data_IF_334197456102
#
_entry.id   IF_334197456102
#
_cell.length_a   1.000
_cell.length_b   1.000
_cell.length_c   1.000
_cell.angle_alpha   90.00
_cell.angle_beta   90.00
_cell.angle_gamma   90.00
#
_symmetry.space_group_name_H-M   'P 1'
#
loop_
_entity.id
_entity.type
_entity.pdbx_description
1 polymer ?
#
# COMPACT_ATOMS: atom_id res chain seq x y z
N UNK A 1 57.80 224.28 -27.72
CA UNK A 1 56.96 223.12 -27.87
C UNK A 1 56.81 222.97 -29.02
N UNK A 2 56.81 224.14 -29.95
CA UNK A 2 56.05 223.38 -31.55
C UNK A 2 57.97 223.02 -32.43
N UNK A 3 58.56 223.33 -31.79
CA UNK A 3 60.29 222.89 -32.00
C UNK A 3 60.08 221.83 -32.00
N UNK A 4 59.61 220.91 -30.53
CA UNK A 4 59.67 219.28 -30.95
C UNK A 4 58.95 218.55 -31.60
N UNK A 5 57.64 219.88 -31.79
CA UNK A 5 56.70 218.60 -32.94
C UNK A 5 57.14 218.80 -33.81
N UNK A 6 58.09 219.90 -34.75
CA UNK A 6 58.80 219.91 -35.89
C UNK A 6 60.20 218.75 -36.26
N UNK A 7 61.00 218.76 -35.33
CA UNK A 7 61.71 217.37 -35.12
C UNK A 7 61.24 215.73 -34.91
N UNK A 8 59.63 216.05 -34.39
CA UNK A 8 58.88 214.73 -34.36
C UNK A 8 58.23 214.59 -35.48
N UNK A 9 58.19 215.19 -36.43
CA UNK A 9 57.31 215.24 -37.87
C UNK A 9 58.09 214.94 -39.00
N UNK A 10 59.45 215.90 -38.48
CA UNK A 10 60.70 215.36 -39.71
C UNK A 10 61.40 213.75 -39.57
N UNK A 11 61.45 213.59 -38.06
CA UNK A 11 61.56 212.04 -37.83
C UNK A 11 60.35 210.98 -38.01
N UNK A 12 59.65 211.29 -38.21
CA UNK A 12 58.35 210.52 -38.71
C UNK A 12 58.14 210.33 -40.15
N UNK A 13 58.57 211.81 -40.55
CA UNK A 13 58.83 211.57 -42.24
C UNK A 13 59.89 210.66 -42.85
N UNK A 14 61.02 210.84 -42.57
CA UNK A 14 62.11 210.03 -42.43
C UNK A 14 61.60 208.76 -42.19
N UNK A 15 61.34 208.04 -40.81
CA UNK A 15 61.07 206.46 -40.83
C UNK A 15 59.85 206.27 -42.01
N UNK A 16 59.14 207.49 -41.94
CA UNK A 16 57.64 206.53 -42.98
C UNK A 16 58.75 206.49 -44.66
N UNK A 17 59.60 207.18 -44.46
CA UNK A 17 60.03 207.02 -45.93
C UNK A 17 61.26 206.07 -45.99
N UNK A 18 61.93 205.50 -44.76
CA UNK A 18 62.57 204.76 -44.82
C UNK A 18 61.90 203.70 -44.60
N UNK A 19 60.96 203.33 -44.40
CA UNK A 19 59.57 202.27 -44.50
C UNK A 19 59.68 201.90 -45.38
N UNK A 20 58.71 202.94 -45.91
CA UNK A 20 58.66 202.70 -47.85
C UNK A 20 59.72 202.57 -48.81
N UNK A 21 60.80 202.75 -48.45
CA UNK A 21 62.20 202.07 -49.37
C UNK A 21 62.38 200.78 -48.31
N UNK A 22 62.23 200.29 -47.56
CA UNK A 22 62.50 198.33 -47.11
C UNK A 22 61.09 198.23 -47.14
N UNK A 23 60.00 198.39 -47.53
CA UNK A 23 59.23 197.57 -47.73
C UNK A 23 58.80 196.86 -48.83
N UNK A 24 59.34 197.00 -50.32
CA UNK A 24 59.43 196.67 -51.22
C UNK A 24 60.17 195.63 -50.92
N UNK A 25 61.29 195.22 -50.04
CA UNK A 25 62.26 194.10 -49.74
C UNK A 25 61.87 193.21 -48.99
N UNK A 26 61.25 193.68 -48.50
CA UNK A 26 60.63 192.43 -47.27
C UNK A 26 59.38 191.89 -47.61
N UNK A 27 59.13 192.25 -48.43
CA UNK A 27 57.29 191.72 -49.25
C UNK A 27 57.85 190.77 -50.56
N UNK A 28 59.17 191.20 -51.11
CA UNK A 28 59.82 190.30 -52.27
C UNK A 28 60.46 189.18 -51.37
N UNK A 29 61.02 189.27 -50.00
CA UNK A 29 61.40 188.12 -49.43
C UNK A 29 60.78 186.81 -48.83
N UNK A 30 59.31 187.26 -48.23
CA UNK A 30 58.30 186.91 -47.70
C UNK A 30 57.08 186.21 -49.04
N UNK A 31 57.15 186.76 -50.25
CA UNK A 31 56.94 186.24 -51.47
C UNK A 31 57.72 185.19 -52.05
N UNK A 32 59.30 185.37 -51.95
CA UNK A 32 59.74 183.97 -52.49
C UNK A 32 60.05 182.95 -51.63
N UNK A 33 60.35 183.28 -49.89
CA UNK A 33 59.66 181.95 -49.15
C UNK A 33 58.66 181.55 -49.14
N UNK A 34 57.49 182.15 -49.29
CA UNK A 34 56.09 181.15 -49.31
C UNK A 34 56.19 180.53 -50.74
N UNK A 35 56.66 181.20 -52.09
CA UNK A 35 56.81 180.72 -53.47
C UNK A 35 57.72 178.72 -52.74
N UNK A 36 58.87 179.30 -52.54
CA UNK A 36 59.95 178.47 -52.70
C UNK A 36 59.13 176.96 -51.53
N UNK A 37 58.75 177.19 -50.44
CA UNK A 37 57.87 176.45 -49.77
C UNK A 37 56.22 175.74 -50.44
N UNK A 38 55.90 176.50 -51.14
CA UNK A 38 54.93 175.69 -51.83
C UNK A 38 55.19 174.62 -52.82
N UNK A 39 56.57 175.25 -53.34
CA UNK A 39 57.10 174.64 -54.57
C UNK A 39 57.85 173.65 -54.02
N UNK A 40 58.14 173.18 -52.95
CA UNK A 40 58.39 172.30 -52.43
C UNK A 40 57.64 170.85 -52.28
N UNK A 41 56.50 171.05 -51.31
CA UNK A 41 55.13 170.60 -50.95
C UNK A 41 54.10 170.07 -52.37
N UNK A 42 54.11 171.12 -53.20
CA UNK A 42 53.39 170.58 -54.78
C UNK A 42 53.82 170.21 -55.80
N UNK A 43 53.63 169.34 -56.51
CA UNK A 43 54.14 168.66 -57.60
C UNK A 43 53.62 169.92 -58.67
N UNK A 44 54.45 170.78 -59.14
CA UNK A 44 54.72 172.32 -60.37
C UNK A 44 55.14 171.40 -61.56
N UNK A 45 55.52 170.06 -61.77
CA UNK A 45 55.99 169.62 -63.31
C UNK A 45 55.30 168.56 -63.40
N UNK A 46 54.85 168.61 -64.77
CA UNK A 46 54.00 167.45 -65.11
C UNK A 46 54.91 166.26 -65.26
N UNK A 47 55.80 166.20 -65.21
CA UNK A 47 56.70 164.89 -64.78
C UNK A 47 56.59 164.50 -63.41
N UNK A 48 56.40 165.13 -62.42
CA UNK A 48 56.75 164.61 -61.09
C UNK A 48 54.80 164.13 -60.80
N UNK A 49 54.02 164.67 -61.40
CA UNK A 49 52.52 164.25 -61.38
C UNK A 49 52.22 162.82 -62.17
N UNK A 50 53.08 162.95 -63.50
CA UNK A 50 53.19 161.29 -63.97
C UNK A 50 53.57 160.47 -63.21
N UNK A 51 54.86 160.69 -62.45
CA UNK A 51 55.90 159.71 -61.31
C UNK A 51 54.89 159.23 -60.67
N UNK A 52 54.11 160.11 -60.29
CA UNK A 52 53.28 159.94 -58.63
C UNK A 52 51.68 159.07 -59.19
N UNK A 53 51.33 159.75 -60.61
CA UNK A 53 50.19 158.62 -60.99
C UNK A 53 50.56 157.29 -61.04
N UNK A 54 52.05 157.22 -61.71
CA UNK A 54 53.06 155.77 -61.74
C UNK A 54 53.13 155.18 -60.45
N UNK A 55 53.44 155.69 -59.31
CA UNK A 55 53.96 155.01 -58.32
C UNK A 55 52.54 154.16 -57.64
N UNK A 56 51.43 155.48 -57.63
CA UNK A 56 50.22 154.97 -57.23
C UNK A 56 49.11 153.93 -58.22
N UNK A 57 49.49 153.24 -59.05
CA UNK A 57 49.42 152.56 -59.70
C UNK A 57 49.71 151.14 -59.79
N UNK A 58 51.00 152.03 -59.76
CA UNK A 58 52.26 150.35 -59.03
C UNK A 58 51.94 150.14 -57.69
N UNK A 59 51.82 150.46 -56.52
CA UNK A 59 51.29 150.27 -55.31
C UNK A 59 49.88 149.72 -55.43
N UNK A 60 48.85 150.09 -55.92
CA UNK A 60 47.34 149.23 -56.28
C UNK A 60 47.72 148.01 -57.15
N UNK A 61 48.65 148.18 -58.04
CA UNK A 61 48.50 146.74 -59.01
C UNK A 61 49.73 145.71 -57.79
N UNK A 62 50.41 146.20 -57.29
CA UNK A 62 50.50 145.41 -56.19
C UNK A 62 50.29 145.16 -55.08
N UNK A 63 49.53 145.73 -54.39
CA UNK A 63 48.51 145.42 -53.44
C UNK A 63 47.49 144.44 -53.84
N UNK A 64 46.93 144.96 -54.84
CA UNK A 64 45.74 143.88 -55.97
C UNK A 64 46.50 142.30 -56.30
N UNK A 65 47.68 142.69 -56.57
CA UNK A 65 48.54 141.33 -56.93
C UNK A 65 48.68 140.38 -55.22
N UNK A 66 49.28 141.22 -54.38
CA UNK A 66 49.62 140.89 -53.19
C UNK A 66 47.80 140.11 -52.65
N UNK A 67 46.85 141.00 -52.84
CA UNK A 67 45.84 140.17 -52.18
C UNK A 67 44.96 139.22 -52.70
N UNK A 68 44.88 139.42 -54.45
CA UNK A 68 45.15 138.22 -55.10
C UNK A 68 46.17 136.78 -54.89
N UNK A 69 46.83 136.81 -54.56
CA UNK A 69 47.66 135.96 -54.07
C UNK A 69 47.58 135.07 -52.73
N UNK A 70 46.81 136.01 -51.09
CA UNK A 70 46.53 135.55 -50.62
C UNK A 70 45.42 134.84 -50.90
N UNK A 71 44.24 135.32 -51.46
CA UNK A 71 43.24 135.06 -51.74
C UNK A 71 43.25 133.46 -52.25
N UNK A 72 43.98 133.10 -53.41
CA UNK A 72 44.76 131.95 -53.90
C UNK A 72 45.41 130.81 -52.82
N UNK A 73 46.19 131.19 -52.18
CA UNK A 73 46.52 130.57 -51.25
C UNK A 73 45.48 130.14 -50.19
N UNK A 74 44.87 131.17 -49.47
CA UNK A 74 43.60 130.36 -48.68
C UNK A 74 42.81 129.74 -49.46
N UNK A 75 42.14 130.10 -50.84
CA UNK A 75 41.48 128.66 -51.72
C UNK A 75 42.10 127.69 -51.55
N UNK A 76 43.25 127.20 -51.89
CA UNK A 76 44.50 126.43 -51.54
C UNK A 76 44.00 125.50 -50.78
N UNK A 77 44.29 126.31 -49.28
CA UNK A 77 44.40 125.77 -48.47
C UNK A 77 42.82 125.21 -47.60
N UNK A 78 42.14 125.97 -48.14
CA UNK A 78 40.32 125.32 -47.91
C UNK A 78 39.83 124.26 -48.77
N UNK A 79 40.87 124.00 -49.83
CA UNK A 79 40.15 123.29 -50.87
C UNK A 79 41.20 121.97 -50.27
N UNK A 80 42.35 121.87 -49.22
CA UNK A 80 42.91 120.86 -49.05
C UNK A 80 41.89 120.32 -47.77
N UNK A 81 41.77 121.10 -46.58
CA UNK A 81 41.32 120.56 -45.94
C UNK A 81 39.39 120.51 -46.00
N UNK A 82 39.31 120.69 -47.06
CA UNK A 82 37.52 120.25 -47.33
C UNK A 82 37.96 119.02 -47.97
N UNK A 83 38.95 118.61 -49.00
CA UNK A 83 39.43 117.27 -49.10
C UNK A 83 40.07 116.38 -48.09
N UNK A 84 40.79 116.91 -47.02
CA UNK A 84 41.04 116.15 -45.69
C UNK A 84 39.22 115.44 -44.87
N UNK A 85 38.71 116.39 -44.59
CA UNK A 85 37.12 116.11 -43.94
C UNK A 85 36.37 115.90 -44.77
N UNK A 86 36.76 115.31 -46.28
CA UNK A 86 35.91 114.36 -47.10
C UNK A 86 36.32 113.21 -46.34
N UNK A 87 37.31 113.02 -46.59
CA UNK A 87 38.42 111.53 -46.04
C UNK A 87 38.39 111.15 -44.63
N UNK A 88 38.25 112.08 -43.89
CA UNK A 88 38.08 111.88 -42.63
C UNK A 88 36.09 111.11 -42.29
N UNK A 89 35.73 111.70 -42.80
CA UNK A 89 34.12 111.86 -43.15
C UNK A 89 34.01 110.03 -43.33
N UNK A 90 34.60 109.93 -44.59
CA UNK A 90 34.63 108.68 -45.07
C UNK A 90 34.93 107.45 -44.30
N UNK A 91 36.21 107.57 -43.17
CA UNK A 91 36.81 106.91 -42.47
C UNK A 91 35.65 106.89 -41.30
N UNK A 92 35.16 107.91 -40.91
CA UNK A 92 33.90 108.04 -39.63
C UNK A 92 33.19 106.77 -40.41
N UNK A 93 32.81 106.46 -41.25
CA UNK A 93 31.82 105.88 -41.99
C UNK A 93 31.98 104.36 -41.99
N UNK A 94 33.02 104.36 -42.34
CA UNK A 94 33.47 102.98 -42.20
C UNK A 94 33.36 102.47 -40.89
N UNK A 95 34.26 102.91 -40.10
CA UNK A 95 34.27 102.73 -38.65
C UNK A 95 32.97 103.00 -38.25
N UNK A 96 31.79 103.13 -38.22
CA UNK A 96 30.64 103.03 -38.08
C UNK A 96 30.40 101.88 -38.54
N UNK A 97 30.16 101.65 -39.87
CA UNK A 97 29.71 100.34 -40.55
C UNK A 97 30.31 99.15 -39.89
N UNK A 98 31.58 99.28 -39.31
CA UNK A 98 32.22 98.07 -38.92
C UNK A 98 31.81 98.02 -37.59
N UNK A 99 31.52 98.96 -36.73
CA UNK A 99 31.42 98.80 -35.15
C UNK A 99 29.71 98.66 -35.55
N UNK A 100 28.62 98.72 -36.82
CA UNK A 100 27.51 98.41 -36.85
C UNK A 100 27.26 96.74 -36.84
N UNK A 101 28.27 96.06 -37.73
CA UNK A 101 28.66 94.75 -38.13
C UNK A 101 28.61 93.88 -36.84
N UNK A 102 29.85 94.47 -36.11
CA UNK A 102 30.29 93.78 -34.79
C UNK A 102 28.69 93.86 -33.79
N UNK A 103 28.48 95.04 -33.36
CA UNK A 103 27.43 95.23 -32.70
C UNK A 103 26.08 93.84 -32.88
N UNK A 104 25.91 94.28 -33.90
CA UNK A 104 25.25 92.58 -34.85
C UNK A 104 25.72 91.54 -34.44
N UNK A 105 26.63 91.00 -34.26
CA UNK A 105 27.65 89.62 -34.19
C UNK A 105 27.13 89.52 -32.63
N UNK A 106 28.21 90.74 -32.22
CA UNK A 106 27.58 90.53 -30.36
C UNK A 106 26.11 90.01 -30.11
N UNK A 107 25.02 90.56 -30.69
CA UNK A 107 23.54 90.53 -30.39
C UNK A 107 23.44 89.05 -30.85
N UNK A 108 23.78 88.45 -32.45
CA UNK A 108 23.41 87.36 -32.48
C UNK A 108 24.36 86.48 -31.39
N UNK A 109 25.56 86.53 -31.07
CA UNK A 109 26.51 84.95 -30.08
C UNK A 109 25.73 85.35 -29.23
N UNK A 110 25.45 86.65 -28.23
CA UNK A 110 24.18 86.44 -26.86
C UNK A 110 23.23 85.79 -27.03
N UNK A 111 22.59 86.45 -28.43
CA UNK A 111 20.88 85.42 -28.24
C UNK A 111 21.35 83.93 -28.52
N UNK A 112 22.19 83.11 -29.21
CA UNK A 112 22.80 81.58 -29.23
C UNK A 112 23.53 81.52 -28.12
N UNK A 113 24.39 82.24 -26.91
CA UNK A 113 24.90 81.94 -25.73
C UNK A 113 23.47 81.63 -24.94
N UNK A 114 22.37 82.76 -24.78
CA UNK A 114 21.20 82.20 -23.88
C UNK A 114 20.24 80.84 -24.51
N UNK A 115 19.93 80.95 -25.93
CA UNK A 115 19.91 79.67 -26.47
C UNK A 115 20.26 78.39 -25.72
N UNK A 116 21.46 78.37 -25.86
CA UNK A 116 22.40 77.19 -25.45
C UNK A 116 21.81 77.17 -23.73
N UNK A 117 22.17 78.15 -22.80
CA UNK A 117 22.07 77.88 -21.42
C UNK A 117 20.82 77.61 -21.28
N UNK A 118 19.91 78.23 -22.09
CA UNK A 118 18.24 77.22 -22.04
C UNK A 118 17.78 76.01 -21.87
N UNK A 119 18.73 75.40 -23.43
CA UNK A 119 19.05 74.20 -23.66
C UNK A 119 19.83 73.22 -22.64
N UNK A 120 21.04 73.93 -21.33
CA UNK A 120 21.52 73.46 -21.26
C UNK A 120 20.96 73.13 -19.87
N UNK A 121 19.94 74.11 -19.09
CA UNK A 121 18.99 74.05 -18.07
C UNK A 121 18.10 72.93 -18.27
N UNK A 122 17.41 73.22 -19.36
CA UNK A 122 16.58 71.70 -19.74
C UNK A 122 16.78 70.37 -19.86
N UNK A 123 18.52 70.34 -20.15
CA UNK A 123 18.92 68.79 -20.15
C UNK A 123 19.26 68.56 -18.29
N UNK A 124 19.85 69.32 -18.16
CA UNK A 124 19.87 69.01 -16.44
C UNK A 124 18.82 68.36 -15.84
N UNK A 125 17.73 69.72 -16.05
CA UNK A 125 16.70 68.90 -14.86
C UNK A 125 16.17 67.68 -15.76
N UNK A 126 15.87 67.14 -17.31
CA UNK A 126 16.00 65.94 -17.94
C UNK A 126 16.96 65.25 -17.18
N UNK A 127 17.78 65.16 -17.01
CA UNK A 127 19.26 64.45 -16.27
C UNK A 127 18.75 64.10 -15.01
N UNK A 128 17.87 65.40 -14.02
CA UNK A 128 17.78 65.26 -12.88
C UNK A 128 16.51 64.38 -12.69
N UNK A 129 15.32 64.57 -13.53
CA UNK A 129 14.26 63.65 -13.30
C UNK A 129 14.13 62.13 -13.87
N UNK A 130 15.48 61.95 -14.49
CA UNK A 130 15.92 60.61 -15.31
C UNK A 130 17.11 59.83 -14.36
N UNK A 131 17.35 60.80 -13.69
CA UNK A 131 17.91 60.02 -11.84
C UNK A 131 17.61 59.56 -10.81
N UNK A 132 16.60 60.77 -10.88
CA UNK A 132 15.41 60.21 -9.61
C UNK A 132 14.38 59.13 -10.28
N UNK A 133 14.19 59.20 -11.24
CA UNK A 133 13.42 58.15 -12.03
C UNK A 133 13.97 56.42 -12.12
N UNK A 134 15.27 56.31 -11.96
CA UNK A 134 16.46 55.37 -12.24
C UNK A 134 16.25 55.02 -10.33
N UNK A 135 16.66 55.82 -9.46
CA UNK A 135 17.11 55.69 -8.56
C UNK A 135 15.57 55.30 -7.45
N UNK A 136 14.28 55.59 -7.93
CA UNK A 136 12.76 55.03 -7.62
C UNK A 136 12.44 53.42 -8.42
N UNK A 137 13.28 53.22 -9.29
CA UNK A 137 13.35 51.95 -10.36
C UNK A 137 14.05 51.32 -9.48
N UNK A 138 15.07 51.44 -9.14
CA UNK A 138 16.49 50.30 -8.10
C UNK A 138 15.53 50.21 -6.94
N UNK A 139 15.20 51.21 -5.91
CA UNK A 139 14.17 50.45 -5.00
C UNK A 139 13.39 49.99 -5.04
N UNK A 140 12.58 50.14 -6.56
CA UNK A 140 11.21 48.89 -6.61
C UNK A 140 11.76 47.74 -6.32
N UNK A 141 13.01 47.79 -7.46
CA UNK A 141 13.77 46.33 -8.01
C UNK A 141 14.62 45.27 -6.66
N UNK A 142 14.90 46.22 -5.76
CA UNK A 142 15.73 45.42 -4.30
C UNK A 142 14.42 45.23 -3.78
N UNK A 143 13.35 46.05 -3.44
CA UNK A 143 12.01 45.54 -2.44
C UNK A 143 11.33 44.76 -3.57
N UNK A 144 11.54 44.85 -4.52
CA UNK A 144 11.16 43.04 -5.03
C UNK A 144 12.23 41.74 -4.99
N UNK A 145 13.07 41.82 -4.97
CA UNK A 145 14.63 41.08 -5.06
C UNK A 145 14.15 40.65 -3.73
N UNK A 146 14.50 41.51 -2.37
CA UNK A 146 13.65 41.18 -1.12
C UNK A 146 12.20 40.16 -0.94
N UNK A 147 11.07 40.83 -1.66
CA UNK A 147 10.35 39.66 -1.80
C UNK A 147 10.32 38.53 -2.40
N UNK A 148 10.96 38.19 -3.64
CA UNK A 148 11.35 36.67 -4.24
C UNK A 148 12.39 35.91 -3.34
N UNK A 149 13.25 36.48 -2.57
CA UNK A 149 14.22 35.87 -1.84
C UNK A 149 13.01 35.47 -0.62
N UNK A 150 12.20 36.36 0.18
CA UNK A 150 10.97 35.79 1.32
C UNK A 150 10.25 34.62 0.49
N UNK A 151 9.57 34.52 -0.14
CA UNK A 151 8.81 33.76 -1.13
C UNK A 151 10.34 32.60 -1.30
N UNK A 152 11.39 32.39 -1.82
CA UNK A 152 12.72 31.55 -2.06
C UNK A 152 11.97 31.03 -0.63
N UNK A 153 12.45 31.84 0.44
CA UNK A 153 12.70 31.04 1.92
C UNK A 153 11.46 30.12 2.07
N UNK A 154 9.91 31.03 1.88
CA UNK A 154 8.63 29.81 2.27
C UNK A 154 8.75 28.92 1.41
N UNK A 155 9.19 28.88 -0.13
CA UNK A 155 8.93 27.59 -0.88
C UNK A 155 9.97 26.32 -0.36
N UNK A 156 10.81 26.85 -0.06
CA UNK A 156 12.34 25.78 0.58
C UNK A 156 11.82 25.20 2.12
N UNK A 157 11.13 26.26 3.03
CA UNK A 157 10.77 26.07 4.21
C UNK A 157 8.85 24.82 3.72
N UNK A 158 8.57 25.06 3.00
CA UNK A 158 7.51 24.54 2.62
C UNK A 158 7.79 22.87 2.06
N UNK A 159 9.19 22.89 1.12
CA UNK A 159 9.72 21.29 0.56
C UNK A 159 10.11 20.83 1.39
N UNK A 160 11.09 21.56 2.64
CA UNK A 160 11.42 20.80 3.60
C UNK A 160 10.21 20.32 4.67
N UNK A 161 9.28 20.64 5.06
CA UNK A 161 8.28 20.33 5.72
C UNK A 161 7.09 18.74 4.74
N UNK A 162 7.48 19.29 3.17
CA UNK A 162 6.91 18.02 2.62
C UNK A 162 7.33 16.81 2.73
N UNK A 163 8.85 17.30 2.54
CA UNK A 163 9.84 15.80 2.55
C UNK A 163 9.74 15.16 3.70
N UNK A 164 9.61 15.81 4.77
CA UNK A 164 9.64 15.68 6.38
C UNK A 164 8.07 14.60 6.45
N UNK A 165 6.96 15.44 5.72
CA UNK A 165 5.72 14.99 6.14
C UNK A 165 5.78 13.18 5.32
N UNK A 166 6.23 13.32 3.72
CA UNK A 166 6.51 12.41 2.97
C UNK A 166 7.65 11.34 3.67
N UNK A 167 8.71 11.28 4.54
CA UNK A 167 9.20 10.56 4.96
C UNK A 167 8.44 9.81 6.53
N UNK A 168 7.59 10.58 6.91
CA UNK A 168 6.67 10.19 8.36
C UNK A 168 5.66 9.41 7.19
N UNK A 169 5.22 10.13 6.35
CA UNK A 169 3.86 8.52 5.41
C UNK A 169 4.81 7.45 5.36
N UNK A 170 5.89 7.55 4.44
CA UNK A 170 6.75 5.82 4.02
C UNK A 170 6.79 5.20 5.27
N UNK A 171 7.30 5.88 7.00
CA UNK A 171 7.62 5.50 8.00
C UNK A 171 6.17 4.78 8.44
N UNK A 172 5.11 5.32 8.58
CA UNK A 172 3.97 4.84 8.84
C UNK A 172 3.06 3.83 7.73
N UNK A 173 3.42 3.73 6.69
CA UNK A 173 3.02 3.08 5.81
C UNK A 173 3.86 1.61 6.03
N UNK A 174 4.93 1.28 6.26
CA UNK A 174 6.22 0.50 6.60
C UNK A 174 5.85 -0.24 8.42
N UNK A 175 5.26 0.44 9.27
CA UNK A 175 4.32 0.78 10.49
C UNK A 175 3.02 -0.52 9.90
N UNK A 176 2.19 -0.02 8.95
CA UNK A 176 1.21 -1.06 8.55
C UNK A 176 1.31 -1.58 7.95
N UNK A 177 2.71 -2.34 7.00
CA UNK A 177 2.76 -3.39 6.32
C UNK A 177 3.53 -4.28 7.62
N UNK A 178 3.93 -3.80 8.52
CA UNK A 178 4.43 -4.40 10.06
C UNK A 178 3.04 -5.08 10.16
N UNK A 179 2.14 -4.68 10.55
CA UNK A 179 1.25 -4.77 11.67
C UNK A 179 0.50 -5.81 10.67
N UNK A 180 0.28 -5.71 9.44
CA UNK A 180 -0.20 -6.55 8.60
C UNK A 180 0.04 -8.09 8.48
N UNK A 181 1.36 -7.67 8.41
CA UNK A 181 1.98 -8.93 8.91
C UNK A 181 1.80 -10.04 9.92
N UNK A 182 1.72 -9.07 10.73
CA UNK A 182 1.48 -9.65 12.29
C UNK A 182 0.19 -10.08 12.24
N UNK A 183 -0.97 -9.37 11.96
CA UNK A 183 -2.39 -10.05 11.67
C UNK A 183 -2.42 -10.92 10.76
N UNK A 184 -1.88 -11.38 9.77
CA UNK A 184 -1.30 -12.77 9.05
C UNK A 184 -1.07 -13.69 9.54
N UNK A 185 0.28 -13.16 10.40
CA UNK A 185 0.92 -14.27 11.25
C UNK A 185 -0.21 -14.51 12.07
N UNK A 186 -0.85 -13.89 13.20
CA UNK A 186 -1.56 -14.42 14.24
C UNK A 186 -2.90 -15.07 13.25
N UNK A 187 -3.44 -14.49 12.31
CA UNK A 187 -4.50 -15.30 11.28
C UNK A 187 -3.98 -17.03 11.33
N UNK A 188 -2.48 -17.42 10.88
CA UNK A 188 -1.67 -18.51 10.50
C UNK A 188 -2.13 -19.29 11.71
N UNK A 189 -1.34 -18.58 12.54
CA UNK A 189 -1.42 -19.09 14.36
C UNK A 189 -3.09 -19.75 15.04
N UNK A 190 -4.05 -18.81 14.62
CA UNK A 190 -5.43 -19.27 14.47
C UNK A 190 -5.58 -20.31 13.85
N UNK A 191 -5.51 -20.47 12.52
CA UNK A 191 -5.75 -21.48 12.04
C UNK A 191 -5.04 -22.61 12.13
N UNK A 192 -4.31 -22.68 12.96
CA UNK A 192 -3.08 -23.60 13.23
C UNK A 192 -3.56 -24.18 14.60
N UNK A 193 -4.44 -23.56 15.23
CA UNK A 193 -4.61 -23.81 16.45
C UNK A 193 -6.03 -23.72 16.36
N UNK A 194 -6.88 -23.42 15.42
CA UNK A 194 -8.42 -24.15 15.28
C UNK A 194 -8.63 -25.91 14.88
N UNK A 195 -6.76 -25.57 13.91
CA UNK A 195 -6.71 -27.19 13.23
C UNK A 195 -6.13 -28.42 14.24
N UNK A 196 -5.65 -27.75 15.17
CA UNK A 196 -5.36 -28.69 15.96
C UNK A 196 -6.11 -28.84 16.90
N UNK A 197 -7.51 -28.12 17.49
CA UNK A 197 -8.49 -28.13 18.78
C UNK A 197 -9.37 -29.37 17.55
N UNK A 198 -9.56 -29.22 16.10
CA UNK A 198 -10.35 -30.11 15.39
C UNK A 198 -9.83 -31.45 15.40
N UNK A 199 -8.69 -31.80 15.50
CA UNK A 199 -7.90 -32.78 15.49
C UNK A 199 -8.41 -33.07 16.82
N UNK A 200 -8.07 -32.46 17.79
CA UNK A 200 -8.31 -32.96 19.49
C UNK A 200 -9.98 -33.68 19.48
N UNK A 201 -10.57 -32.71 18.44
CA UNK A 201 -12.01 -32.75 18.79
C UNK A 201 -12.55 -34.27 18.12
N UNK A 202 -11.76 -34.92 17.33
CA UNK A 202 -11.79 -35.52 16.20
C UNK A 202 -11.33 -36.80 17.08
N UNK A 203 -9.86 -37.23 17.42
CA UNK A 203 -9.62 -37.24 18.56
C UNK A 203 -10.63 -38.08 19.90
N UNK A 204 -11.00 -36.91 20.36
CA UNK A 204 -12.03 -36.72 21.22
C UNK A 204 -13.17 -37.32 21.14
N UNK A 205 -13.89 -37.43 20.28
CA UNK A 205 -14.97 -38.40 19.27
C UNK A 205 -14.28 -39.50 19.09
N UNK A 206 -13.50 -40.35 18.39
CA UNK A 206 -12.56 -41.57 18.39
C UNK A 206 -12.82 -42.29 19.90
N UNK A 207 -12.34 -41.54 20.78
CA UNK A 207 -11.95 -42.33 21.98
C UNK A 207 -13.34 -42.65 22.37
N UNK A 208 -14.14 -41.99 22.57
CA UNK A 208 -15.76 -41.66 23.68
C UNK A 208 -16.40 -42.60 22.63
N UNK A 209 -16.19 -43.00 20.71
CA UNK A 209 -17.09 -44.67 20.46
C UNK A 209 -16.01 -45.34 20.85
N UNK A 210 -15.04 -45.30 20.94
CA UNK A 210 -13.86 -46.77 21.17
C UNK A 210 -15.03 -46.99 22.99
N UNK A 211 -14.49 -46.03 23.74
CA UNK A 211 -15.33 -45.96 25.19
C UNK A 211 -16.32 -46.57 24.90
N UNK A 212 -17.61 -45.95 24.20
CA UNK A 212 -19.04 -46.67 24.10
C UNK A 212 -18.97 -47.91 23.93
N UNK A 213 -18.00 -48.85 22.84
CA UNK A 213 -17.91 -49.63 22.20
C UNK A 213 -17.53 -50.75 23.13
N UNK A 214 -15.99 -50.31 23.99
CA UNK A 214 -16.11 -51.00 24.94
C UNK A 214 -17.16 -51.32 26.39
N UNK A 215 -17.69 -49.97 26.66
CA UNK A 215 -19.03 -50.21 27.80
C UNK A 215 -20.01 -51.42 26.95
N UNK A 216 -20.55 -51.11 25.66
CA UNK A 216 -21.29 -51.83 25.09
C UNK A 216 -21.26 -53.32 24.97
N UNK A 217 -19.54 -53.88 24.86
CA UNK A 217 -19.03 -54.89 25.23
C UNK A 217 -19.08 -55.18 26.55
N UNK A 218 -18.82 -54.72 27.14
CA UNK A 218 -19.05 -54.65 28.64
C UNK A 218 -20.01 -55.45 29.35
N UNK A 219 -21.82 -54.79 28.99
CA UNK A 219 -23.02 -54.97 28.97
C UNK A 219 -22.88 -55.91 28.47
N UNK A 220 -23.12 -55.96 27.05
CA UNK A 220 -22.84 -57.66 26.52
C UNK A 220 -22.41 -58.24 27.42
N UNK A 221 -21.01 -58.43 28.06
CA UNK A 221 -20.35 -59.71 28.99
C UNK A 221 -21.17 -59.71 30.04
N UNK A 222 -21.45 -58.31 30.42
CA UNK A 222 -22.17 -58.44 31.91
C UNK A 222 -23.47 -59.09 31.96
N UNK A 223 -24.38 -58.68 30.59
CA UNK A 223 -25.57 -59.29 30.39
C UNK A 223 -25.15 -60.91 30.15
N UNK A 224 -24.32 -61.38 29.39
CA UNK A 224 -23.62 -62.57 29.17
C UNK A 224 -23.75 -63.58 31.00
N UNK A 225 -22.86 -62.85 31.19
CA UNK A 225 -22.62 -63.10 32.95
C UNK A 225 -23.73 -63.32 33.62
N UNK A 226 -25.18 -62.61 33.71
CA UNK A 226 -26.35 -62.38 34.00
C UNK A 226 -27.15 -63.64 33.79
N UNK A 227 -26.77 -63.80 32.29
CA UNK A 227 -27.85 -65.07 31.57
C UNK A 227 -26.91 -66.37 32.17
N UNK A 228 -25.96 -66.72 32.54
CA UNK A 228 -24.82 -67.91 32.98
C UNK A 228 -25.40 -68.25 34.41
N UNK A 229 -25.27 -67.08 35.51
CA UNK A 229 -25.84 -66.43 36.60
C UNK A 229 -26.84 -67.38 37.03
N UNK A 230 -27.76 -66.64 35.86
CA UNK A 230 -29.45 -67.52 35.52
C UNK A 230 -29.92 -68.74 35.07
N UNK A 231 -28.56 -69.54 33.98
CA UNK A 231 -28.22 -70.78 33.92
C UNK A 231 -28.30 -71.43 35.04
N UNK A 232 -27.15 -70.88 36.14
CA UNK A 232 -26.57 -71.76 36.96
C UNK A 232 -27.36 -71.47 38.22
N UNK A 233 -28.40 -70.90 38.54
CA UNK A 233 -29.74 -70.65 39.78
C UNK A 233 -30.49 -71.85 38.98
N UNK A 234 -30.83 -71.82 37.85
CA UNK A 234 -32.06 -73.00 37.44
C UNK A 234 -31.49 -73.79 37.05
N UNK A 235 -30.03 -74.01 37.30
CA UNK A 235 -29.68 -75.53 37.20
C UNK A 235 -29.48 -75.91 38.95
N UNK A 236 -28.80 -75.27 39.80
CA UNK A 236 -29.02 -75.08 41.24
C UNK A 236 -30.80 -75.46 41.73
N UNK A 237 -31.37 -74.50 41.18
CA UNK A 237 -33.29 -74.80 41.55
C UNK A 237 -33.49 -76.26 40.89
N UNK A 238 -33.31 -76.98 39.35
CA UNK A 238 -33.03 -78.13 39.33
C UNK A 238 -32.80 -79.16 39.95
N UNK A 239 -31.36 -79.04 40.62
CA UNK A 239 -30.20 -79.92 41.46
C UNK A 239 -31.33 -80.12 43.12
N UNK A 240 -31.86 -78.56 43.41
CA UNK A 240 -32.50 -78.62 44.87
C UNK A 240 -33.64 -79.42 44.73
N UNK A 241 -34.31 -79.20 43.25
CA UNK A 241 -35.79 -79.82 43.12
C UNK A 241 -35.18 -81.63 43.21
N UNK A 242 -34.44 -82.08 42.49
CA UNK A 242 -33.74 -83.26 42.37
C UNK A 242 -33.62 -83.86 43.88
N UNK A 243 -32.59 -82.88 44.91
CA UNK A 243 -32.33 -83.11 46.22
C UNK A 243 -33.49 -83.51 47.03
N UNK A 244 -34.98 -82.42 46.95
CA UNK A 244 -35.94 -82.38 47.22
C UNK A 244 -36.56 -83.98 46.74
N UNK A 245 -36.49 -84.32 45.26
CA UNK A 245 -37.19 -85.72 45.21
C UNK A 245 -36.36 -86.74 45.77
N UNK A 246 -35.05 -86.67 46.18
CA UNK A 246 -34.04 -87.88 46.81
C UNK A 246 -34.30 -87.72 48.15
N UNK A 247 -34.69 -86.59 48.58
CA UNK A 247 -35.62 -86.72 50.09
C UNK A 247 -36.60 -87.11 50.52
N UNK A 248 -37.61 -87.11 48.87
CA UNK A 248 -38.76 -88.09 49.43
C UNK A 248 -38.63 -89.47 49.01
N UNK A 249 -37.93 -89.49 47.80
CA UNK A 249 -37.68 -91.12 48.09
C UNK A 249 -37.36 -91.61 49.18
N UNK A 250 -36.35 -91.14 49.78
CA UNK A 250 -35.78 -91.32 50.95
C UNK A 250 -36.48 -91.75 51.97
N UNK A 251 -37.46 -90.50 52.02
CA UNK A 251 -38.56 -90.54 52.90
C UNK A 251 -39.69 -92.13 52.76
N UNK A 252 -40.07 -92.20 51.56
CA UNK A 252 -40.60 -93.21 50.96
C UNK A 252 -40.01 -94.78 51.23
N UNK A 253 -38.00 -94.58 51.38
CA UNK A 253 -37.96 -95.89 51.65
C UNK A 253 -37.90 -96.40 53.17
N UNK A 254 -37.97 -95.28 53.96
CA UNK A 254 -38.19 -95.11 55.21
C UNK A 254 -39.27 -96.18 55.68
N UNK A 255 -40.63 -95.08 54.86
CA UNK A 255 -41.53 -95.58 55.62
C UNK A 255 -42.44 -97.34 54.77
N UNK A 256 -41.44 -97.71 53.72
CA UNK A 256 -41.47 -98.89 53.37
C UNK A 256 -40.85 -99.83 54.69
N UNK A 257 -39.49 -99.15 54.94
CA UNK A 257 -38.86 -100.29 56.11
C UNK A 257 -39.74 -100.38 57.06
N UNK A 258 -40.17 -99.54 57.82
CA UNK A 258 -41.19 -99.39 59.01
C UNK A 258 -42.48 -100.61 58.71
N UNK A 259 -42.75 -100.55 57.78
CA UNK A 259 -43.75 -101.68 57.06
C UNK A 259 -43.10 -103.00 57.26
N UNK A 260 -41.85 -103.25 56.44
CA UNK A 260 -41.06 -104.56 56.86
C UNK A 260 -40.73 -104.59 58.28
N UNK A 261 -40.20 -104.22 59.13
CA UNK A 261 -40.28 -103.93 60.56
C UNK A 261 -41.36 -104.49 61.60
N UNK A 262 -42.40 -104.11 60.61
CA UNK A 262 -43.69 -104.26 61.35
C UNK A 262 -44.08 -106.16 60.81
N UNK A 263 -44.44 -106.04 59.63
CA UNK A 263 -44.28 -107.25 59.41
C UNK A 263 -43.14 -108.47 59.95
N UNK A 264 -42.05 -108.12 60.50
CA UNK A 264 -40.74 -109.09 60.79
C UNK A 264 -41.10 -109.66 62.18
N UNK A 265 -42.01 -108.62 63.31
CA UNK A 265 -42.66 -109.14 64.54
C UNK A 265 -43.03 -109.80 64.42
N UNK A 266 -44.81 -109.80 63.76
CA UNK A 266 -45.52 -110.52 63.42
C UNK A 266 -45.16 -112.20 63.14
N UNK A 267 -44.14 -112.37 62.52
CA UNK A 267 -43.52 -113.38 61.93
C UNK A 267 -42.54 -114.10 62.95
N UNK A 268 -42.39 -113.36 63.98
CA UNK A 268 -40.91 -113.87 65.03
C UNK A 268 -41.96 -114.77 66.05
N UNK A 269 -43.01 -113.84 66.10
CA UNK A 269 -44.38 -114.55 67.58
C UNK A 269 -45.08 -115.76 66.95
N UNK A 270 -45.20 -115.29 65.60
CA UNK A 270 -45.61 -117.00 65.20
C UNK A 270 -44.73 -118.49 65.15
N UNK A 271 -43.49 -117.95 65.35
CA UNK A 271 -42.49 -119.00 65.27
C UNK A 271 -42.45 -119.70 66.85
N UNK A 272 -42.54 -118.90 67.88
CA UNK A 272 -42.11 -119.33 69.16
C UNK A 272 -43.76 -120.08 69.85
N UNK A 273 -44.81 -119.94 69.09
CA UNK A 273 -45.44 -121.18 69.50
C UNK A 273 -45.20 -122.39 68.48
N UNK A 274 -44.82 -122.33 67.35
CA UNK A 274 -44.72 -123.92 65.92
C UNK A 274 -43.33 -124.38 66.90
N UNK A 275 -42.20 -123.97 67.78
CA UNK A 275 -40.81 -124.58 68.25
C UNK A 275 -41.73 -125.46 69.46
N UNK A 276 -42.50 -125.01 70.60
CA UNK A 276 -43.07 -125.78 71.33
C UNK A 276 -43.75 -127.04 71.03
N UNK A 277 -44.73 -126.88 69.99
CA UNK A 277 -45.49 -128.15 69.71
C UNK A 277 -44.76 -129.18 68.70
N UNK A 278 -43.29 -128.78 68.43
CA UNK A 278 -42.39 -129.73 67.38
C UNK A 278 -41.62 -130.37 68.04
N UNK A 279 -41.31 -129.99 69.73
CA UNK A 279 -40.83 -131.00 70.59
C UNK A 279 -41.74 -131.92 70.97
N UNK A 280 -43.04 -132.15 71.44
CA UNK A 280 -43.45 -132.79 72.32
C UNK A 280 -44.44 -133.86 70.93
N UNK A 281 -44.33 -133.98 69.59
CA UNK A 281 -44.61 -134.67 68.73
C UNK A 281 -43.19 -135.46 67.80
N UNK A 282 -41.95 -135.50 68.42
CA UNK A 282 -40.80 -135.99 68.11
C UNK A 282 -40.55 -136.79 69.55
N UNK A 283 -41.20 -136.85 70.86
CA UNK A 283 -40.69 -137.90 71.52
C UNK A 283 -41.51 -139.07 71.91
N UNK A 284 -42.24 -139.24 71.50
CA UNK A 284 -43.19 -140.58 71.85
C UNK A 284 -44.28 -140.86 70.92
N UNK A 285 -44.15 -141.05 69.97
CA UNK A 285 -44.67 -141.56 68.30
C UNK A 285 -43.86 -142.79 68.72
N UNK A 286 -42.45 -143.10 69.37
CA UNK A 286 -41.78 -144.20 69.53
C UNK A 286 -42.48 -144.74 70.94
N UNK A 287 -43.80 -144.18 71.62
CA UNK A 287 -44.12 -145.36 72.49
C UNK A 287 -45.74 -146.25 71.44
N UNK A 288 -46.19 -145.24 70.55
CA UNK A 288 -47.63 -145.48 70.02
C UNK A 288 -46.80 -146.79 69.03
N UNK A 289 -45.64 -147.23 68.84
CA UNK A 289 -45.19 -148.39 68.51
C UNK A 289 -45.30 -150.35 69.05
N UNK A 290 -45.84 -149.94 70.42
CA UNK A 290 -45.64 -150.63 71.40
C UNK A 290 -46.75 -151.09 72.11
N UNK A 291 -47.61 -150.30 72.03
CA UNK A 291 -49.28 -150.80 72.18
C UNK A 291 -50.50 -150.55 71.09
N UNK A 292 -50.16 -150.83 70.12
CA UNK A 292 -51.17 -151.08 69.01
C UNK A 292 -50.91 -153.04 69.19
N UNK A 293 -51.56 -153.31 70.42
CA UNK A 293 -51.74 -155.09 70.26
C UNK A 293 -53.22 -155.11 70.99
N UNK A 294 -53.68 -153.92 71.33
CA UNK A 294 -55.65 -154.09 71.83
C UNK A 294 -56.47 -153.04 71.24
N UNK A 295 -57.31 -153.45 71.35
CA UNK A 295 -58.56 -152.21 70.87
C UNK A 295 -59.13 -151.28 69.88
N UNK A 296 -59.30 -151.69 69.08
CA UNK A 296 -60.82 -151.73 68.31
C UNK A 296 -61.41 -150.48 68.48
N UNK A 297 -61.34 -149.50 67.23
CA UNK A 297 -62.91 -149.35 66.33
C UNK A 297 -63.57 -148.00 66.34
N UNK A 298 -63.12 -147.01 65.33
CA UNK A 298 -63.89 -145.80 64.85
C UNK A 298 -63.35 -144.69 64.52
N UNK A 299 -62.34 -144.97 63.48
CA UNK A 299 -62.34 -143.46 63.18
C UNK A 299 -61.67 -142.73 61.59
N UNK A 300 -61.73 -143.51 60.61
CA UNK A 300 -61.16 -143.15 59.03
C UNK A 300 -62.02 -142.33 58.09
N UNK A 301 -63.19 -142.09 58.19
CA UNK A 301 -63.31 -140.94 57.58
C UNK A 301 -63.33 -140.13 57.02
N UNK A 302 -62.84 -139.42 58.02
CA UNK A 302 -62.32 -137.66 57.95
C UNK A 302 -61.36 -137.30 56.90
N UNK A 303 -60.65 -138.47 56.85
CA UNK A 303 -58.98 -137.70 56.38
C UNK A 303 -59.10 -137.35 54.81
N UNK A 304 -59.66 -137.53 53.73
CA UNK A 304 -59.59 -137.74 52.30
C UNK A 304 -59.92 -136.16 51.85
N UNK A 305 -60.72 -135.75 52.54
CA UNK A 305 -61.21 -134.37 51.44
C UNK A 305 -60.18 -133.04 51.61
N UNK A 306 -59.27 -133.23 52.06
CA UNK A 306 -57.95 -131.80 52.45
C UNK A 306 -57.34 -131.26 50.94
N UNK A 307 -57.04 -132.74 50.47
CA UNK A 307 -55.73 -132.42 49.45
C UNK A 307 -55.85 -131.96 48.04
N UNK A 308 -57.17 -131.95 47.46
CA UNK A 308 -57.38 -131.63 46.26
C UNK A 308 -57.46 -129.83 45.89
N UNK A 309 -57.41 -129.00 47.19
CA UNK A 309 -57.16 -127.53 47.03
C UNK A 309 -55.67 -127.09 47.13
N UNK A 310 -54.88 -127.49 46.90
CA UNK A 310 -53.38 -126.93 47.18
C UNK A 310 -52.50 -126.97 45.68
N UNK A 311 -52.90 -127.32 44.77
CA UNK A 311 -52.50 -127.50 43.42
C UNK A 311 -52.89 -126.45 42.57
N UNK A 312 -54.01 -125.77 42.98
CA UNK A 312 -53.86 -124.76 41.81
C UNK A 312 -53.79 -123.19 41.69
N UNK A 313 -52.96 -123.03 43.42
CA UNK A 313 -52.84 -121.82 43.87
C UNK A 313 -51.29 -121.18 42.57
N UNK A 314 -50.57 -122.68 42.22
CA UNK A 314 -49.00 -122.51 41.85
C UNK A 314 -49.19 -121.80 40.42
N UNK A 315 -50.08 -121.98 39.37
CA UNK A 315 -49.98 -121.90 38.17
C UNK A 315 -50.38 -120.33 37.62
N UNK A 316 -51.11 -119.75 38.50
CA UNK A 316 -51.15 -118.49 38.41
C UNK A 316 -49.97 -117.26 38.23
N UNK A 317 -48.77 -117.39 38.88
CA UNK A 317 -47.80 -116.44 39.06
C UNK A 317 -46.97 -116.49 37.96
N UNK A 318 -46.81 -117.45 36.85
CA UNK A 318 -46.19 -117.15 36.04
C UNK A 318 -46.06 -116.68 34.77
N UNK A 319 -47.22 -116.07 34.29
CA UNK A 319 -47.61 -115.33 33.13
C UNK A 319 -47.00 -113.58 33.47
N UNK A 320 -46.90 -113.19 34.55
CA UNK A 320 -46.96 -111.70 34.83
C UNK A 320 -45.72 -111.39 34.52
N UNK A 321 -44.52 -111.94 34.22
CA UNK A 321 -43.24 -111.60 34.23
C UNK A 321 -42.95 -111.26 32.57
N UNK A 322 -43.49 -112.21 31.50
CA UNK A 322 -43.24 -111.98 30.46
C UNK A 322 -43.58 -110.32 29.53
N UNK A 323 -44.75 -109.56 29.81
CA UNK A 323 -45.26 -108.68 29.44
C UNK A 323 -44.31 -107.60 29.40
N UNK A 324 -42.89 -106.96 30.48
CA UNK A 324 -42.36 -106.09 30.64
C UNK A 324 -40.87 -106.39 29.66
N UNK A 325 -40.42 -107.41 28.92
CA UNK A 325 -39.27 -106.91 28.30
C UNK A 325 -39.87 -106.46 26.94
N UNK A 326 -41.00 -106.46 26.24
CA UNK A 326 -41.15 -105.94 24.58
C UNK A 326 -40.64 -104.50 24.61
N UNK A 327 -41.51 -103.73 26.03
CA UNK A 327 -41.28 -102.29 26.20
C UNK A 327 -39.79 -101.38 26.00
N UNK A 328 -38.98 -101.95 26.33
CA UNK A 328 -37.54 -101.50 26.29
C UNK A 328 -36.88 -101.26 24.94
N UNK A 329 -37.14 -102.33 24.26
CA UNK A 329 -36.86 -102.34 22.83
C UNK A 329 -37.20 -101.48 21.72
N UNK A 330 -38.13 -100.75 22.09
CA UNK A 330 -38.83 -99.50 20.91
C UNK A 330 -38.22 -98.04 21.37
N UNK A 331 -37.42 -97.87 22.35
CA UNK A 331 -36.91 -96.19 22.80
C UNK A 331 -35.70 -96.77 21.79
N UNK A 332 -34.79 -97.53 21.41
CA UNK A 332 -33.37 -97.48 20.94
C UNK A 332 -33.35 -96.92 19.41
N UNK A 333 -34.02 -97.21 18.78
CA UNK A 333 -34.41 -97.11 17.36
C UNK A 333 -34.80 -95.75 16.65
N UNK A 334 -34.75 -94.85 17.93
CA UNK A 334 -35.27 -93.02 17.62
C UNK A 334 -34.13 -92.76 17.61
N UNK A 335 -33.05 -92.88 18.17
CA UNK A 335 -32.00 -92.01 18.71
C UNK A 335 -30.89 -91.46 17.61
N UNK A 336 -31.21 -92.51 16.79
CA UNK A 336 -30.27 -92.97 15.46
C UNK A 336 -30.08 -91.84 14.41
N UNK A 337 -32.06 -91.93 14.06
CA UNK A 337 -31.68 -90.89 13.18
C UNK A 337 -31.80 -89.79 12.61
N UNK A 338 -31.56 -88.75 13.76
CA UNK A 338 -31.00 -87.80 13.89
C UNK A 338 -30.19 -87.31 13.89
N UNK A 339 -29.34 -87.72 13.75
CA UNK A 339 -27.34 -87.56 14.01
C UNK A 339 -27.43 -87.53 12.44
N UNK A 340 -27.92 -87.98 11.30
CA UNK A 340 -27.17 -88.30 9.66
C UNK A 340 -27.40 -86.87 9.20
N UNK A 341 -28.77 -86.03 9.55
CA UNK A 341 -29.21 -84.69 8.52
C UNK A 341 -28.30 -83.84 8.86
N UNK A 342 -27.59 -83.08 10.00
CA UNK A 342 -26.76 -82.19 10.41
C UNK A 342 -25.73 -81.88 9.84
N UNK A 343 -24.84 -83.10 9.41
CA UNK A 343 -23.37 -83.59 8.48
C UNK A 343 -23.89 -83.13 7.04
N UNK A 344 -24.68 -83.06 6.51
CA UNK A 344 -24.92 -82.80 5.20
C UNK A 344 -24.66 -81.10 5.05
N UNK A 345 -25.76 -80.62 5.59
CA UNK A 345 -25.63 -79.27 5.86
C UNK A 345 -24.61 -78.14 5.79
N UNK A 346 -23.52 -78.74 6.57
CA UNK A 346 -21.71 -77.96 6.85
C UNK A 346 -21.39 -78.23 5.80
N UNK A 347 -21.44 -79.21 4.68
CA UNK A 347 -20.64 -79.81 3.27
C UNK A 347 -21.38 -78.31 2.31
N UNK A 348 -22.20 -78.33 2.52
CA UNK A 348 -22.86 -77.22 1.09
C UNK A 348 -22.82 -75.69 1.59
N UNK A 349 -22.22 -75.34 2.65
CA UNK A 349 -21.84 -74.18 2.85
C UNK A 349 -20.09 -73.98 2.58
N UNK A 350 -19.42 -74.68 3.34
CA UNK A 350 -17.87 -74.68 2.61
C UNK A 350 -17.73 -74.55 0.98
N UNK A 351 -18.67 -75.15 0.41
CA UNK A 351 -18.33 -74.92 -0.75
C UNK A 351 -18.65 -73.44 -1.69
N UNK A 352 -19.63 -73.10 -1.28
CA UNK A 352 -19.59 -71.54 -1.59
C UNK A 352 -18.81 -70.75 -1.09
N UNK A 353 -18.31 -70.99 0.05
CA UNK A 353 -17.42 -70.14 0.66
C UNK A 353 -16.03 -70.18 -0.22
N UNK A 354 -15.33 -71.31 -0.55
CA UNK A 354 -14.46 -71.41 -1.62
C UNK A 354 -14.29 -70.42 -3.30
N UNK A 355 -15.89 -70.62 -3.48
CA UNK A 355 -16.17 -69.70 -4.75
C UNK A 355 -15.98 -68.78 -4.68
N UNK A 356 -16.29 -68.17 -3.91
CA UNK A 356 -16.84 -66.18 -3.45
C UNK A 356 -14.96 -66.06 -3.24
N UNK A 357 -14.06 -66.85 -2.55
CA UNK A 357 -12.44 -66.32 -2.34
C UNK A 357 -11.87 -66.28 -3.73
N UNK A 358 -12.36 -67.39 -4.58
CA UNK A 358 -11.58 -67.70 -5.88
C UNK A 358 -11.82 -66.36 -6.60
N UNK A 359 -12.89 -65.53 -6.46
CA UNK A 359 -13.27 -64.40 -7.42
C UNK A 359 -13.08 -63.30 -7.33
N UNK A 360 -12.93 -63.05 -5.74
CA UNK A 360 -12.54 -62.12 -4.98
C UNK A 360 -10.96 -61.79 -5.54
N UNK A 361 -10.09 -63.24 -5.17
CA UNK A 361 -8.98 -63.31 -5.50
C UNK A 361 -8.51 -63.02 -6.92
N UNK A 362 -9.14 -63.41 -8.13
CA UNK A 362 -8.89 -63.17 -9.38
C UNK A 362 -9.70 -61.30 -9.71
N UNK A 363 -10.03 -60.52 -9.01
CA UNK A 363 -10.12 -59.24 -9.19
C UNK A 363 -8.94 -58.71 -8.51
N UNK A 364 -8.74 -58.92 -7.79
CA UNK A 364 -7.68 -58.32 -7.18
C UNK A 364 -5.94 -58.34 -7.87
N UNK A 365 -6.07 -59.68 -8.02
CA UNK A 365 -4.55 -59.63 -9.35
C UNK A 365 -4.41 -59.34 -10.41
N UNK A 366 -6.00 -59.23 -11.32
CA UNK A 366 -6.28 -58.12 -12.06
C UNK A 366 -6.02 -56.84 -11.82
N UNK A 367 -6.35 -55.83 -10.47
CA UNK A 367 -6.03 -54.53 -10.45
C UNK A 367 -4.78 -54.38 -9.98
N UNK A 368 -4.00 -55.50 -9.21
CA UNK A 368 -2.33 -55.03 -9.42
C UNK A 368 -2.07 -55.50 -10.44
N UNK A 369 -2.23 -56.14 -11.58
CA UNK A 369 -1.51 -56.24 -12.91
C UNK A 369 -1.57 -55.00 -13.50
N UNK A 370 -2.67 -54.27 -14.07
CA UNK A 370 -3.34 -52.97 -14.29
C UNK A 370 -2.09 -52.17 -13.53
N UNK A 371 -2.13 -51.80 -12.00
CA UNK A 371 -0.88 -50.92 -11.90
C UNK A 371 0.53 -51.71 -12.12
N UNK A 372 0.66 -52.60 -11.86
CA UNK A 372 1.92 -52.67 -12.18
C UNK A 372 3.17 -52.52 -14.09
N UNK A 373 1.71 -52.07 -15.14
CA UNK A 373 1.78 -51.96 -16.33
C UNK A 373 2.79 -53.43 -16.84
N UNK A 374 2.62 -52.83 -18.17
CA UNK A 374 3.48 -54.29 -19.54
C UNK A 374 4.20 -54.91 -18.62
N UNK A 375 5.32 -54.64 -18.05
CA UNK A 375 6.27 -55.55 -17.62
C UNK A 375 6.30 -56.32 -16.37
N UNK A 376 5.03 -56.22 -15.77
CA UNK A 376 4.69 -57.05 -14.71
C UNK A 376 4.93 -58.86 -14.71
N UNK A 377 5.68 -59.29 -13.89
CA UNK A 377 6.27 -59.99 -13.58
C UNK A 377 4.95 -61.44 -13.52
N UNK A 378 3.50 -61.13 -13.11
CA UNK A 378 2.30 -61.64 -13.26
C UNK A 378 1.84 -61.92 -14.45
N UNK A 379 2.07 -61.17 -15.61
CA UNK A 379 2.06 -61.64 -17.11
C UNK A 379 2.79 -62.61 -17.59
N UNK A 380 4.17 -62.62 -17.25
CA UNK A 380 4.37 -63.79 -17.56
C UNK A 380 4.33 -64.85 -16.53
N UNK A 381 3.54 -65.10 -15.93
CA UNK A 381 3.23 -66.08 -14.87
C UNK A 381 1.79 -66.93 -15.21
N UNK A 382 1.21 -65.89 -15.93
CA UNK A 382 -0.35 -65.99 -16.65
C UNK A 382 0.08 -66.67 -17.69
N UNK A 383 0.82 -66.72 -18.37
CA UNK A 383 1.45 -66.95 -19.59
C UNK A 383 1.96 -68.38 -19.58
N UNK A 384 2.35 -68.39 -18.98
CA UNK A 384 2.78 -70.27 -18.79
C UNK A 384 1.43 -71.52 -18.52
N UNK A 385 1.15 -71.97 -19.49
CA UNK A 385 0.22 -72.64 -18.75
C UNK A 385 0.29 -73.64 -17.71
N UNK A 386 -0.93 -73.66 -17.04
CA UNK A 386 -0.68 -74.13 -15.70
C UNK A 386 -0.50 -76.20 -15.92
N UNK A 387 0.45 -76.64 -14.59
CA UNK A 387 0.71 -77.88 -14.83
C UNK A 387 -0.33 -78.95 -14.51
N UNK A 388 -1.45 -78.26 -14.55
CA UNK A 388 -2.85 -79.24 -14.44
C UNK A 388 -3.54 -79.97 -15.55
N UNK A 389 -3.09 -79.69 -16.76
CA UNK A 389 -3.09 -80.05 -18.41
C UNK A 389 -2.46 -81.52 -18.71
N UNK A 390 -1.41 -81.99 -18.27
CA UNK A 390 -0.50 -83.34 -18.39
C UNK A 390 -1.14 -84.74 -17.62
N UNK A 391 -2.30 -84.60 -17.04
CA UNK A 391 -2.53 -85.69 -16.64
C UNK A 391 -4.16 -86.10 -17.08
N UNK A 392 -4.39 -87.01 -17.97
CA UNK A 392 -5.95 -87.30 -18.58
C UNK A 392 -6.56 -88.15 -17.76
N UNK A 393 -7.03 -87.76 -16.94
CA UNK A 393 -8.47 -87.89 -16.20
C UNK A 393 -9.46 -87.86 -16.73
N UNK A 394 -10.57 -88.39 -17.54
CA UNK A 394 -11.85 -87.95 -17.59
C UNK A 394 -12.94 -88.13 -15.93
N UNK A 395 -12.82 -86.92 -15.69
CA UNK A 395 -13.89 -87.20 -14.60
C UNK A 395 -15.27 -86.68 -14.66
N UNK A 396 -15.89 -87.52 -15.12
CA UNK A 396 -17.57 -87.36 -15.39
C UNK A 396 -18.02 -85.94 -15.33
N UNK A 397 -18.56 -85.60 -16.17
CA UNK A 397 -19.86 -83.82 -15.37
C UNK A 397 -20.88 -83.77 -14.70
N UNK A 398 -19.62 -82.27 -14.20
CA UNK A 398 -20.28 -81.92 -12.95
C UNK A 398 -20.06 -80.50 -12.18
N UNK A 399 -18.25 -81.03 -12.52
CA UNK A 399 -17.64 -79.50 -11.49
C UNK A 399 -16.12 -79.52 -12.51
N UNK A 400 -16.42 -78.90 -13.76
CA UNK A 400 -15.21 -78.01 -14.08
C UNK A 400 -14.70 -76.76 -13.31
N UNK A 401 -13.54 -76.93 -11.90
CA UNK A 401 -13.40 -76.05 -11.45
C UNK A 401 -12.53 -75.40 -12.51
N UNK A 402 -12.77 -74.02 -12.63
CA UNK A 402 -12.14 -73.37 -13.27
C UNK A 402 -10.98 -72.61 -12.43
N UNK A 403 -9.82 -73.08 -13.20
CA UNK A 403 -8.75 -72.63 -12.71
C UNK A 403 -8.44 -71.30 -12.72
N UNK A 404 -7.71 -70.69 -11.22
CA UNK A 404 -7.79 -69.21 -11.15
C UNK A 404 -7.09 -68.76 -12.63
N UNK A 405 -6.52 -68.95 -12.99
CA UNK A 405 -5.91 -68.45 -13.87
C UNK A 405 -6.53 -68.37 -15.42
N UNK A 406 -7.77 -69.25 -15.58
CA UNK A 406 -8.10 -69.01 -16.65
C UNK A 406 -9.14 -68.08 -16.30
N UNK A 407 -9.67 -68.17 -14.94
CA UNK A 407 -11.07 -66.88 -14.97
C UNK A 407 -10.09 -65.67 -15.00
N UNK A 408 -9.16 -65.50 -14.68
CA UNK A 408 -8.11 -63.67 -14.65
C UNK A 408 -7.73 -63.46 -16.49
N UNK A 409 -7.97 -64.65 -16.77
CA UNK A 409 -7.85 -64.48 -18.30
C UNK A 409 -8.86 -63.86 -19.43
N UNK A 410 -10.01 -64.68 -18.51
CA UNK A 410 -11.66 -64.25 -19.25
C UNK A 410 -11.93 -62.56 -19.13
N UNK A 411 -11.74 -62.27 -17.58
CA UNK A 411 -12.09 -61.19 -17.02
C UNK A 411 -11.03 -59.66 -17.91
N UNK A 412 -9.35 -60.59 -18.19
CA UNK A 412 -8.63 -59.58 -19.16
C UNK A 412 -9.58 -58.94 -20.21
N UNK A 413 -9.56 -60.28 -21.29
CA UNK A 413 -9.83 -60.12 -22.04
C UNK A 413 -11.59 -59.44 -22.16
N UNK A 414 -12.10 -59.98 -21.44
CA UNK A 414 -13.75 -58.90 -21.02
C UNK A 414 -13.10 -57.28 -21.07
N UNK A 415 -12.08 -57.14 -20.54
CA UNK A 415 -11.88 -55.37 -19.74
C UNK A 415 -10.89 -54.75 -21.38
N UNK A 416 -10.15 -55.68 -22.36
CA UNK A 416 -9.88 -55.06 -23.51
C UNK A 416 -10.66 -54.97 -24.17
N UNK A 417 -11.80 -55.64 -24.37
CA UNK A 417 -12.75 -55.57 -24.90
C UNK A 417 -13.96 -53.99 -25.03
N UNK A 418 -13.33 -53.79 -24.24
CA UNK A 418 -14.38 -52.09 -23.87
C UNK A 418 -13.55 -51.48 -24.04
N UNK A 419 -12.53 -50.86 -24.42
CA UNK A 419 -11.66 -50.16 -24.92
C UNK A 419 -11.57 -49.72 -26.09
N UNK A 420 -11.59 -50.67 -27.39
CA UNK A 420 -11.96 -50.71 -28.75
C UNK A 420 -13.80 -49.95 -29.07
#
# INVERSE_FOLDING_TARGET
MIESALFFGLGFLCAGFLALMLAPAVWRRAVALTRKRIEASVPLTLNEIEADKDRMRAEFAMSTRRLEMSVKALRDKAAVHVAEIGRYRDEIRRLGDERDEKTAMVAELESRGASLRSQLEAREQQLEDAADKLRRLDAKLEAKALEYERMREHAEELSVTSSEQQVELVARDADLERLSGDIDGLRAQRRESEALAREHENQAKSLRQELAATLSRLELAENKVERLMSTVADREDKLDRREKDIARLREELKANRSQIDEATREAVDSHEEKAQLAGDLAGMSLQMSSLLENATGGEVEKAVGLLGKDRERVSQKLAEAEDLNERLQQQIAAFEKSKSDDWQEQKQQNALLREQINDLTAEVVRLTADMEGPDSPIHAALARPSRLQETGLDTAAGDRVVSLADRIRVLQKSASAKVD
#
